data_IF_671364716471
#
_entry.id   IF_671364716471
#
_cell.length_a   1.000
_cell.length_b   1.000
_cell.length_c   1.000
_cell.angle_alpha   90.00
_cell.angle_beta   90.00
_cell.angle_gamma   90.00
#
_symmetry.space_group_name_H-M   'P 1'
#
loop_
_entity.id
_entity.type
_entity.pdbx_description
1 polymer ?
#
# COMPACT_ATOMS: atom_id res chain seq x y z
N UNK A 1 19.00 -16.92 -4.66
CA UNK A 1 18.14 -15.78 -4.34
C UNK A 1 18.76 -14.65 -5.67
N UNK A 2 18.20 -14.56 -6.70
CA UNK A 2 18.55 -13.42 -7.77
C UNK A 2 17.75 -12.02 -6.82
N UNK A 3 18.67 -11.39 -6.47
CA UNK A 3 17.84 -9.97 -6.44
C UNK A 3 17.93 -9.17 -8.14
N UNK A 4 16.39 -9.42 -8.07
CA UNK A 4 15.61 -8.99 -9.37
C UNK A 4 16.13 -7.32 -9.21
N UNK A 5 16.98 -6.73 -10.02
CA UNK A 5 17.35 -5.38 -10.40
C UNK A 5 16.97 -5.88 -11.92
N UNK A 6 15.52 -4.71 -12.07
CA UNK A 6 15.83 -3.72 -12.73
C UNK A 6 14.50 -2.68 -13.33
N UNK A 7 13.48 -2.51 -11.80
CA UNK A 7 12.98 -1.59 -11.78
C UNK A 7 13.39 -0.48 -11.85
N UNK A 8 14.68 0.28 -11.88
CA UNK A 8 15.51 1.75 -11.32
C UNK A 8 14.69 2.40 -11.61
N UNK A 9 13.29 3.07 -11.74
CA UNK A 9 12.87 3.81 -11.62
C UNK A 9 12.34 4.61 -10.26
N UNK A 10 11.57 3.27 -9.57
CA UNK A 10 10.72 3.24 -8.75
C UNK A 10 11.58 3.12 -7.11
N UNK A 11 12.71 2.05 -7.25
CA UNK A 11 13.44 1.68 -5.91
C UNK A 11 14.53 3.04 -5.86
N UNK A 12 14.85 4.15 -6.73
CA UNK A 12 15.46 4.67 -6.42
C UNK A 12 15.00 6.03 -5.96
N UNK A 13 13.52 6.23 -5.83
CA UNK A 13 12.25 6.83 -4.98
C UNK A 13 12.21 6.61 -3.62
N UNK A 14 12.54 5.50 -3.51
CA UNK A 14 12.36 4.56 -2.32
C UNK A 14 13.62 4.51 -1.17
N UNK A 15 14.99 4.34 -1.64
CA UNK A 15 16.21 4.08 -1.31
C UNK A 15 16.38 5.04 0.13
N UNK A 16 16.53 6.23 -0.50
CA UNK A 16 16.99 7.16 0.41
C UNK A 16 15.82 7.19 1.76
N UNK A 17 14.80 7.10 1.51
CA UNK A 17 13.62 6.72 2.57
C UNK A 17 13.89 5.73 3.42
N UNK A 18 14.04 4.59 2.72
CA UNK A 18 14.22 3.35 3.37
C UNK A 18 15.52 3.27 3.81
N UNK A 19 16.85 3.96 4.13
CA UNK A 19 18.37 3.93 4.53
C UNK A 19 18.14 4.44 5.63
N UNK A 20 17.25 5.88 5.51
CA UNK A 20 17.00 7.03 6.61
C UNK A 20 16.54 6.68 7.78
N UNK A 21 15.08 5.68 7.44
CA UNK A 21 14.34 5.08 8.55
C UNK A 21 13.94 3.56 9.07
N UNK A 22 15.49 2.99 8.17
CA UNK A 22 15.02 1.31 8.65
C UNK A 22 14.33 0.29 7.98
N UNK A 23 13.80 1.39 6.76
CA UNK A 23 12.56 0.52 6.29
C UNK A 23 12.73 -0.37 5.03
N UNK A 24 12.18 -1.87 5.56
CA UNK A 24 12.49 -2.88 4.67
C UNK A 24 11.92 -2.90 3.28
N UNK A 25 11.83 -2.60 2.05
CA UNK A 25 11.19 -2.30 1.07
C UNK A 25 11.18 -3.42 0.26
N UNK A 26 10.37 -4.04 -0.36
CA UNK A 26 9.93 -5.53 -0.94
C UNK A 26 8.89 -5.34 -2.22
N UNK A 27 9.63 -5.11 -3.21
CA UNK A 27 9.16 -4.80 -4.80
C UNK A 27 8.34 -5.96 -5.41
N UNK A 28 7.36 -6.02 -5.35
CA UNK A 28 6.58 -7.29 -6.11
C UNK A 28 6.49 -7.01 -7.44
N UNK A 29 6.14 -7.97 -8.48
CA UNK A 29 5.73 -7.55 -10.09
C UNK A 29 4.69 -8.27 -10.35
N UNK A 30 4.16 -8.44 -10.74
CA UNK A 30 3.04 -9.07 -11.78
C UNK A 30 3.58 -10.11 -12.33
N UNK A 31 3.28 -11.24 -12.30
CA UNK A 31 3.82 -12.57 -13.40
C UNK A 31 3.26 -11.94 -14.90
N UNK A 32 2.04 -11.23 -15.53
CA UNK A 32 1.91 -10.88 -16.45
C UNK A 32 2.15 -8.94 -16.46
N UNK A 33 2.94 -9.03 -17.48
CA UNK A 33 3.22 -7.31 -17.68
C UNK A 33 2.27 -6.47 -17.90
N UNK A 34 0.97 -7.21 -18.21
CA UNK A 34 -0.51 -6.34 -18.38
C UNK A 34 -1.02 -6.24 -16.67
N UNK A 35 -0.83 -7.27 -16.56
CA UNK A 35 -1.81 -6.81 -15.27
C UNK A 35 -1.85 -8.04 -14.22
N UNK A 36 -2.21 -7.88 -12.89
CA UNK A 36 -2.13 -8.42 -11.87
C UNK A 36 -3.63 -9.65 -11.87
N UNK A 37 -3.01 -10.83 -11.76
CA UNK A 37 -3.78 -12.18 -11.79
C UNK A 37 -5.08 -12.36 -10.66
N UNK A 38 -5.79 -12.97 -10.81
CA UNK A 38 -6.51 -13.01 -9.64
C UNK A 38 -6.04 -13.88 -8.68
N UNK A 39 -5.17 -15.09 -8.53
CA UNK A 39 -4.61 -15.70 -7.76
C UNK A 39 -2.81 -15.20 -6.91
N UNK A 40 -2.72 -14.03 -7.36
CA UNK A 40 -1.48 -13.20 -6.77
C UNK A 40 -2.12 -12.84 -5.51
N UNK A 41 -3.22 -12.69 -5.25
CA UNK A 41 -3.57 -12.23 -3.99
C UNK A 41 -3.18 -13.32 -2.59
N UNK A 42 -2.61 -14.34 -3.10
CA UNK A 42 -1.61 -15.36 -2.02
C UNK A 42 -0.23 -14.51 -1.92
N UNK A 43 0.42 -14.26 -3.09
CA UNK A 43 1.29 -13.46 -2.83
C UNK A 43 1.87 -12.62 -2.51
N UNK A 44 1.25 -11.54 -1.96
CA UNK A 44 1.50 -10.49 -0.79
C UNK A 44 1.91 -11.61 0.61
N UNK A 45 0.80 -12.46 1.01
CA UNK A 45 1.31 -13.66 2.47
C UNK A 45 2.42 -14.31 2.00
N UNK A 46 2.62 -15.12 1.11
CA UNK A 46 3.85 -15.55 0.83
C UNK A 46 4.99 -14.59 0.76
N UNK A 47 5.11 -13.30 0.57
CA UNK A 47 6.19 -12.45 0.57
C UNK A 47 6.22 -12.04 2.55
N UNK A 48 5.15 -11.84 2.75
CA UNK A 48 5.21 -11.34 4.51
C UNK A 48 5.51 -12.28 4.99
N UNK A 49 5.66 -13.87 5.22
CA UNK A 49 5.78 -15.12 5.54
C UNK A 49 7.13 -15.09 5.48
N UNK A 50 7.84 -15.01 3.91
CA UNK A 50 9.65 -14.75 3.71
C UNK A 50 10.31 -13.75 4.32
N UNK A 51 9.59 -12.52 4.52
CA UNK A 51 10.04 -11.45 5.24
C UNK A 51 10.26 -11.69 6.61
N UNK A 52 9.61 -12.24 7.42
CA UNK A 52 9.41 -12.33 9.09
C UNK A 52 10.51 -13.83 9.10
N UNK A 53 10.74 -14.41 8.03
CA UNK A 53 11.98 -15.46 7.89
C UNK A 53 13.44 -15.30 8.07
N UNK A 54 13.48 -13.76 7.65
CA UNK A 54 14.53 -13.38 6.97
C UNK A 54 14.75 -11.58 7.74
N UNK A 55 14.30 -11.26 8.32
CA UNK A 55 14.27 -10.16 8.76
C UNK A 55 13.28 -9.48 10.11
N UNK A 56 13.98 -9.26 11.35
CA UNK A 56 13.47 -9.39 12.50
C UNK A 56 12.26 -7.65 11.95
N UNK A 57 11.12 -8.08 12.01
CA UNK A 57 10.12 -6.95 11.54
C UNK A 57 9.45 -6.06 12.75
N UNK A 58 9.16 -5.42 13.17
CA UNK A 58 8.12 -4.36 14.04
C UNK A 58 6.79 -4.62 13.48
N UNK A 59 6.13 -5.33 13.84
CA UNK A 59 4.09 -6.11 13.75
C UNK A 59 3.45 -4.62 13.72
N UNK A 60 4.20 -3.64 14.10
CA UNK A 60 3.00 -2.42 14.51
C UNK A 60 3.11 -1.59 13.18
N UNK A 61 4.20 -1.80 12.17
CA UNK A 61 4.46 -0.92 10.96
C UNK A 61 4.54 -1.72 9.81
N UNK A 62 4.18 -2.78 9.39
CA UNK A 62 4.25 -3.39 8.28
C UNK A 62 2.70 -3.54 7.75
N UNK A 63 2.89 -2.72 6.26
CA UNK A 63 2.16 -2.13 5.78
C UNK A 63 2.37 -2.62 3.99
N UNK A 64 1.14 -2.74 3.51
CA UNK A 64 0.86 -3.27 1.93
C UNK A 64 0.50 -1.80 1.28
N UNK A 65 1.12 -1.81 -0.33
CA UNK A 65 0.02 -0.78 -1.25
C UNK A 65 1.03 -1.06 -2.60
N UNK A 66 0.41 0.39 -3.48
CA UNK A 66 0.91 0.51 -4.74
C UNK A 66 0.00 1.22 -5.34
N UNK A 67 0.72 1.45 -6.79
CA UNK A 67 -0.72 2.31 -7.66
C UNK A 67 -1.62 1.10 -8.50
N UNK A 68 -2.46 1.92 -8.89
CA UNK A 68 -3.54 1.54 -9.86
C UNK A 68 -3.57 0.28 -10.00
N UNK A 69 -3.93 -1.14 -10.93
CA UNK A 69 -3.49 -2.65 -10.71
C UNK A 69 -3.04 -3.11 -9.40
N UNK A 70 -1.60 -2.37 -8.72
CA UNK A 70 -0.96 -2.75 -7.37
C UNK A 70 -2.05 -2.71 -6.46
N UNK A 71 -2.30 -1.36 -6.16
CA UNK A 71 -3.12 -0.69 -5.02
C UNK A 71 -4.49 -1.54 -5.02
N UNK A 72 -4.90 -1.48 -6.13
CA UNK A 72 -6.04 -2.63 -6.22
C UNK A 72 -5.98 -4.42 -5.36
N UNK A 73 -4.52 -4.50 -5.76
CA UNK A 73 -4.40 -5.97 -5.46
C UNK A 73 -4.20 -5.66 -3.52
N UNK A 74 -3.41 -4.53 -3.16
CA UNK A 74 -2.74 -4.09 -2.28
C UNK A 74 -4.03 -4.51 -1.15
N UNK A 75 -4.60 -3.12 -1.66
CA UNK A 75 -6.28 -3.54 -0.81
C UNK A 75 -7.36 -4.57 -0.51
N UNK A 76 -6.54 -5.52 -1.73
CA UNK A 76 -7.22 -7.34 -1.45
C UNK A 76 -6.71 -7.95 -0.61
N UNK A 77 -5.37 -7.92 -0.87
CA UNK A 77 -4.62 -8.59 0.01
C UNK A 77 -4.39 -8.28 1.83
N UNK A 78 -5.25 -7.02 2.12
CA UNK A 78 -5.64 -6.58 3.33
C UNK A 78 -6.77 -7.32 3.93
N UNK A 79 -7.78 -7.59 3.17
CA UNK A 79 -8.59 -8.73 3.75
C UNK A 79 -8.62 -9.84 4.03
N UNK A 80 -7.16 -10.65 3.29
CA UNK A 80 -6.81 -12.13 3.76
C UNK A 80 -5.82 -11.90 4.33
N UNK A 81 -4.74 -10.98 5.15
CA UNK A 81 -3.99 -10.95 5.86
C UNK A 81 -4.30 -9.95 6.68
N UNK A 82 -5.44 -9.72 7.16
CA UNK A 82 -5.95 -8.21 8.25
C UNK A 82 -4.92 -8.49 9.46
N UNK A 83 -4.60 -9.68 10.15
CA UNK A 83 -3.99 -9.91 11.81
C UNK A 83 -2.57 -9.32 11.32
N UNK A 84 -2.20 -9.07 9.93
CA UNK A 84 -0.48 -9.02 9.83
C UNK A 84 -0.13 -7.90 9.12
N UNK A 85 -1.08 -6.92 9.02
CA UNK A 85 -0.97 -5.82 8.23
C UNK A 85 -1.39 -4.89 9.06
N UNK A 86 -1.03 -3.31 9.20
CA UNK A 86 -1.68 -1.88 10.15
C UNK A 86 -1.24 -1.16 9.05
N UNK A 87 -1.05 -0.97 7.53
CA UNK A 87 -2.08 -0.11 6.87
C UNK A 87 -1.92 -0.43 5.55
N UNK A 88 -2.58 -0.03 4.45
CA UNK A 88 -2.58 -0.10 3.42
C UNK A 88 -2.50 1.44 2.10
N UNK A 89 -1.53 1.50 1.71
CA UNK A 89 -1.21 2.75 0.85
C UNK A 89 -1.85 2.34 -0.71
N UNK A 90 -2.76 3.04 -0.79
CA UNK A 90 -3.16 3.18 -2.37
C UNK A 90 -3.60 4.28 -3.38
N UNK A 91 -2.26 4.15 -4.44
CA UNK A 91 -2.42 5.20 -5.33
C UNK A 91 -3.31 5.26 -6.45
N UNK A 92 -4.29 6.31 -6.84
CA UNK A 92 -4.95 5.83 -8.13
C UNK A 92 -5.74 4.41 -8.21
N UNK A 93 -6.19 3.89 -7.43
CA UNK A 93 -6.59 2.52 -7.80
C UNK A 93 -7.88 2.08 -7.22
N UNK A 94 -8.41 1.22 -8.04
CA UNK A 94 -9.58 0.89 -7.31
C UNK A 94 -9.78 0.27 -5.95
N UNK A 95 -10.56 0.64 -5.01
CA UNK A 95 -10.93 -0.26 -3.66
C UNK A 95 -11.49 -1.46 -4.09
N UNK A 96 -11.25 -2.42 -4.61
CA UNK A 96 -11.92 -3.86 -5.08
C UNK A 96 -11.80 -4.69 -3.90
N UNK A 97 -12.46 -5.12 -2.93
CA UNK A 97 -11.90 -6.31 -2.21
C UNK A 97 -13.42 -6.38 -1.73
N UNK A 98 -13.51 -7.47 -0.59
CA UNK A 98 -14.11 -7.24 0.13
C UNK A 98 -14.14 -6.42 1.64
N UNK A 99 -15.12 -5.91 2.25
CA UNK A 99 -15.45 -4.88 2.91
C UNK A 99 -14.11 -5.14 3.97
N UNK A 100 -13.13 -4.04 4.81
CA UNK A 100 -12.82 -4.00 6.05
C UNK A 100 -13.36 -3.21 6.20
N UNK A 101 -13.31 -4.55 7.88
CA UNK A 101 -13.85 -3.93 9.22
C UNK A 101 -12.97 -3.08 10.34
N UNK A 102 -13.20 -2.38 10.86
CA UNK A 102 -12.41 -2.14 12.22
C UNK A 102 -12.55 -2.52 12.68
N UNK A 103 -11.80 -3.44 13.51
CA UNK A 103 -10.84 -4.19 14.65
C UNK A 103 -10.47 -3.30 15.62
N UNK A 104 -11.16 -3.11 17.00
CA UNK A 104 -10.49 -2.30 18.16
C UNK A 104 -8.60 -2.85 18.71
N UNK A 105 -8.80 -4.50 18.55
CA UNK A 105 -7.58 -4.76 19.12
C UNK A 105 -6.67 -5.55 17.74
N UNK A 106 -7.10 -4.98 16.55
CA UNK A 106 -5.98 -4.63 15.80
C UNK A 106 -6.25 -3.49 14.40
N UNK A 107 -5.44 -2.86 15.30
CA UNK A 107 -5.11 -0.97 14.72
C UNK A 107 -5.06 -1.00 12.86
N UNK A 108 -5.38 -0.57 12.14
CA UNK A 108 -5.00 -0.20 11.17
C UNK A 108 -5.60 1.03 10.54
N UNK A 109 -4.68 1.73 9.58
CA UNK A 109 -5.09 2.77 8.76
C UNK A 109 -4.88 2.53 7.20
N UNK A 110 -5.93 3.33 6.74
CA UNK A 110 -5.31 3.87 5.10
C UNK A 110 -5.02 4.90 4.52
N UNK A 111 -3.92 4.95 3.75
CA UNK A 111 -3.61 6.26 2.95
C UNK A 111 -3.83 6.03 1.61
N UNK A 112 -4.87 6.63 0.88
CA UNK A 112 -4.89 6.94 0.20
C UNK A 112 -4.50 8.37 -0.59
N UNK A 113 -3.81 8.03 -1.54
CA UNK A 113 -2.98 9.53 -2.66
C UNK A 113 -4.25 9.50 -3.65
N UNK A 114 -4.51 10.38 -4.09
CA UNK A 114 -5.36 10.91 -5.17
C UNK A 114 -5.11 12.25 -6.01
N UNK A 115 -4.70 11.93 -7.45
CA UNK A 115 -4.34 12.50 -8.58
C UNK A 115 -5.25 13.08 -8.40
N UNK A 116 -5.08 14.89 -9.11
CA UNK A 116 -6.05 15.49 -9.56
C UNK A 116 -6.76 15.19 -11.14
N UNK A 117 -5.75 14.46 -11.42
CA UNK A 117 -6.36 13.62 -13.20
C UNK A 117 -6.66 12.34 -13.19
N UNK A 118 -7.02 12.02 -11.87
CA UNK A 118 -7.26 10.73 -11.87
C UNK A 118 -8.58 10.61 -12.37
N UNK A 119 -9.12 9.49 -12.98
CA UNK A 119 -10.26 9.00 -13.87
C UNK A 119 -10.95 8.11 -13.04
N UNK A 120 -10.96 7.75 -11.60
CA UNK A 120 -11.00 7.20 -10.79
C UNK A 120 -11.84 8.40 -9.52
N UNK A 121 -11.76 9.56 -9.58
CA UNK A 121 -11.79 10.75 -8.56
C UNK A 121 -13.44 10.61 -8.09
N UNK A 122 -14.02 10.16 -8.70
CA UNK A 122 -15.38 10.43 -8.32
C UNK A 122 -15.65 9.07 -7.08
N UNK A 123 -15.43 8.02 -8.03
CA UNK A 123 -15.17 6.65 -7.63
C UNK A 123 -14.60 6.74 -5.91
N UNK A 124 -13.09 6.72 -6.26
CA UNK A 124 -12.57 6.97 -4.85
C UNK A 124 -13.37 8.21 -4.05
N UNK A 125 -14.02 9.36 -4.10
CA UNK A 125 -14.90 9.81 -3.19
C UNK A 125 -15.79 9.20 -2.56
N UNK A 126 -16.76 8.01 -3.03
CA UNK A 126 -17.51 7.17 -2.74
C UNK A 126 -17.29 5.90 -2.21
N UNK A 127 -15.79 5.57 -2.00
CA UNK A 127 -15.43 4.59 -1.65
C UNK A 127 -15.08 4.66 -0.49
N UNK A 128 -14.40 6.20 -0.56
CA UNK A 128 -13.90 6.80 0.81
C UNK A 128 -14.89 6.76 2.00
N UNK A 129 -15.80 7.96 1.86
CA UNK A 129 -17.25 7.74 2.03
C UNK A 129 -17.39 6.40 2.68
N UNK A 130 -18.24 5.06 2.16
CA UNK A 130 -18.02 3.95 3.07
C UNK A 130 -16.92 3.65 4.13
N UNK A 131 -15.70 3.69 3.71
CA UNK A 131 -14.58 3.81 4.70
C UNK A 131 -14.79 4.00 6.15
N UNK A 132 -15.02 5.75 5.86
CA UNK A 132 -15.24 6.20 6.41
C UNK A 132 -16.42 5.98 7.76
N UNK A 133 -17.62 5.81 6.81
CA UNK A 133 -19.22 5.50 7.41
C UNK A 133 -18.46 4.12 8.47
N UNK A 134 -17.31 3.15 8.04
CA UNK A 134 -17.41 1.55 8.17
C UNK A 134 -15.86 2.19 9.58
N UNK A 135 -16.26 3.27 10.16
CA UNK A 135 -15.47 4.13 11.43
C UNK A 135 -13.35 3.82 10.88
N UNK A 136 -13.26 2.82 9.46
CA UNK A 136 -12.09 3.25 9.33
C UNK A 136 -10.68 4.28 9.92
N UNK A 137 -9.43 4.60 10.07
CA UNK A 137 -8.76 5.27 10.29
C UNK A 137 -8.13 5.77 8.47
N UNK A 138 -8.49 6.68 7.84
CA UNK A 138 -8.29 7.14 6.57
C UNK A 138 -7.59 8.78 6.27
N UNK A 139 -6.53 8.61 5.86
CA UNK A 139 -5.62 9.62 5.43
C UNK A 139 -5.58 9.53 4.12
N UNK A 140 -5.79 10.79 3.37
CA UNK A 140 -5.92 11.59 1.96
C UNK A 140 -4.87 12.16 1.68
N UNK A 141 -4.25 12.03 0.50
CA UNK A 141 -3.19 12.70 0.20
C UNK A 141 -3.60 13.32 -1.16
N UNK A 142 -4.29 14.68 -1.41
CA UNK A 142 -3.94 14.59 -2.93
C UNK A 142 -2.58 14.99 -3.51
N UNK A 143 -2.40 14.98 -5.02
CA UNK A 143 -1.47 15.01 -5.51
C UNK A 143 -1.61 15.21 -6.99
N UNK A 144 -0.39 16.80 -7.34
CA UNK A 144 -0.38 17.51 -8.11
C UNK A 144 0.18 16.47 -8.80
N UNK A 145 -0.17 16.37 -10.05
CA UNK A 145 0.46 15.61 -11.26
C UNK A 145 -0.53 14.35 -11.98
N UNK A 146 0.33 13.54 -12.92
CA UNK A 146 -0.47 12.50 -13.82
C UNK A 146 -0.29 11.36 -12.85
N UNK A 147 -1.80 10.56 -13.08
CA UNK A 147 -2.17 9.43 -12.32
C UNK A 147 -1.59 7.69 -12.25
N UNK A 148 -0.51 8.42 -13.19
CA UNK A 148 0.36 7.40 -13.60
C UNK A 148 1.58 6.78 -13.01
N UNK A 149 2.41 8.53 -12.14
CA UNK A 149 3.39 8.31 -12.03
C UNK A 149 3.59 9.13 -10.53
N UNK A 150 4.45 7.84 -9.85
CA UNK A 150 4.77 8.39 -8.39
C UNK A 150 5.71 9.20 -8.18
N UNK A 151 5.96 10.46 -7.22
CA UNK A 151 7.19 11.44 -7.19
C UNK A 151 8.17 10.86 -5.54
N UNK A 152 9.03 11.29 -5.46
CA UNK A 152 9.54 11.56 -4.17
C UNK A 152 8.67 11.71 -3.12
N UNK A 153 7.87 13.15 -3.39
CA UNK A 153 6.84 13.46 -2.47
C UNK A 153 5.86 12.62 -1.73
N UNK A 154 5.34 11.29 -3.22
CA UNK A 154 4.58 10.82 -2.46
C UNK A 154 5.45 9.83 -1.56
N UNK A 155 6.50 9.10 -2.21
CA UNK A 155 7.25 7.97 -1.13
C UNK A 155 7.37 9.17 0.84
N UNK A 156 7.55 10.09 0.53
CA UNK A 156 7.75 11.24 1.80
C UNK A 156 6.62 11.08 2.67
N UNK A 157 5.50 11.02 1.97
CA UNK A 157 4.07 11.37 2.64
C UNK A 157 3.39 10.14 2.82
N UNK A 158 4.13 8.67 2.30
CA UNK A 158 3.75 7.38 2.91
C UNK A 158 4.89 7.09 4.05
N UNK A 159 5.77 7.62 3.78
CA UNK A 159 6.94 7.36 4.90
C UNK A 159 6.58 8.10 6.41
N UNK A 160 6.72 9.34 6.42
CA UNK A 160 5.38 10.38 7.36
C UNK A 160 4.81 9.56 7.92
N UNK A 161 3.50 9.06 7.23
CA UNK A 161 2.40 8.22 7.34
C UNK A 161 2.54 6.82 8.21
N UNK A 162 3.31 6.01 7.79
CA UNK A 162 3.95 4.68 8.50
C UNK A 162 4.72 5.01 9.41
N UNK A 163 5.32 6.44 10.06
CA UNK A 163 5.96 6.95 11.31
C UNK A 163 5.03 6.95 12.17
N UNK A 164 3.79 7.10 11.63
CA UNK A 164 2.39 7.89 12.39
C UNK A 164 1.50 6.41 13.01
N UNK A 165 1.65 5.47 11.89
CA UNK A 165 0.67 4.17 12.24
C UNK A 165 1.24 4.10 14.15
N UNK A 166 1.64 3.37 14.60
CA UNK A 166 1.59 3.39 16.37
C UNK A 166 1.14 4.36 17.04
N UNK A 167 0.20 5.51 16.74
CA UNK A 167 0.49 7.03 17.04
C UNK A 167 -1.46 6.54 16.75
N UNK A 168 -1.95 6.46 16.32
CA UNK A 168 -3.17 6.03 15.53
C UNK A 168 -3.85 5.21 15.83
#
# INVERSE_FOLDING_TARGET
MRAITDAKSDLGLWKTHADNRGLIIVLVEPSSAERWLPGETELARDVLRLCRQRFSLDSERVVVGGQAGGGALAYRAVALERDDLRGCVVFDARLAGPPITDQPDNRFSLLIGRSDKSTLAERLERDLGLLRKAGLPVVVVRRDGAADRLTGGDMAAVTRWIDLLDQI
#
